data_IF_548071778624
#
_entry.id   IF_548071778624
#
_cell.length_a   1.000
_cell.length_b   1.000
_cell.length_c   1.000
_cell.angle_alpha   90.00
_cell.angle_beta   90.00
_cell.angle_gamma   90.00
#
_symmetry.space_group_name_H-M   'P 1'
#
loop_
_entity.id
_entity.type
_entity.pdbx_description
1 polymer ?
#
# COMPACT_ATOMS: atom_id res chain seq x y z
N UNK A 1 64.33 -30.63 -7.89
CA UNK A 1 62.76 -31.07 -7.93
C UNK A 1 62.19 -29.95 -7.17
N UNK A 2 61.09 -29.09 -7.34
CA UNK A 2 60.80 -28.08 -6.79
C UNK A 2 59.42 -28.59 -6.62
N UNK A 3 58.59 -28.81 -5.47
CA UNK A 3 57.55 -29.21 -5.06
C UNK A 3 56.94 -27.60 -4.87
N UNK A 4 55.69 -28.39 -6.07
CA UNK A 4 54.81 -26.88 -6.10
C UNK A 4 53.70 -27.45 -5.09
N UNK A 5 53.71 -26.14 -4.25
CA UNK A 5 52.66 -25.97 -2.84
C UNK A 5 50.89 -25.94 -3.96
N UNK A 6 50.30 -26.20 -4.07
CA UNK A 6 48.82 -25.74 -4.39
C UNK A 6 48.48 -24.93 -3.13
N UNK A 7 48.03 -23.80 -3.44
CA UNK A 7 47.15 -22.44 -2.08
C UNK A 7 45.63 -23.24 -2.84
N UNK A 8 45.03 -23.61 -1.87
CA UNK A 8 43.73 -24.31 -2.25
C UNK A 8 42.94 -22.62 -1.90
N UNK A 9 42.48 -21.99 -2.74
CA UNK A 9 41.41 -20.95 -3.15
C UNK A 9 40.10 -20.79 -1.80
N UNK A 10 40.18 -20.61 -0.46
CA UNK A 10 39.14 -20.81 0.71
C UNK A 10 38.08 -19.71 -0.40
N UNK A 11 37.25 -20.32 -1.20
CA UNK A 11 35.84 -19.78 -1.82
C UNK A 11 35.14 -19.28 -0.32
N UNK A 12 35.15 -17.80 -0.01
CA UNK A 12 33.78 -17.81 1.05
C UNK A 12 32.73 -17.92 0.32
N UNK A 13 32.14 -18.71 0.20
CA UNK A 13 30.48 -18.50 -0.32
C UNK A 13 30.02 -17.70 1.29
N UNK A 14 29.96 -16.49 0.46
CA UNK A 14 28.93 -15.38 1.56
C UNK A 14 27.76 -16.24 1.25
N UNK A 15 27.12 -16.57 2.27
CA UNK A 15 25.21 -16.40 2.70
C UNK A 15 24.90 -15.17 2.32
N UNK A 16 24.12 -15.14 0.97
CA UNK A 16 23.55 -13.64 1.35
C UNK A 16 22.36 -14.39 1.84
N UNK A 17 22.30 -14.49 2.88
CA UNK A 17 20.44 -14.31 3.70
C UNK A 17 19.97 -13.24 2.78
N UNK A 18 19.14 -13.59 1.75
CA UNK A 18 18.23 -12.42 1.92
C UNK A 18 17.25 -12.70 3.27
N UNK A 19 17.22 -11.41 3.72
CA UNK A 19 16.49 -10.92 5.14
C UNK A 19 15.28 -10.80 3.97
N UNK A 20 14.46 -11.78 4.55
CA UNK A 20 13.27 -11.58 4.47
C UNK A 20 11.92 -10.96 5.58
N UNK A 21 11.04 -9.96 5.46
CA UNK A 21 10.26 -9.14 6.00
C UNK A 21 9.33 -10.00 6.61
N UNK A 22 9.62 -10.04 8.11
CA UNK A 22 8.21 -11.39 8.68
C UNK A 22 7.29 -10.16 9.41
N UNK A 23 5.78 -10.57 9.32
CA UNK A 23 4.56 -10.05 9.05
C UNK A 23 4.62 -9.07 10.46
N UNK A 24 5.62 -9.40 11.31
CA UNK A 24 5.52 -8.87 12.75
C UNK A 24 6.62 -7.63 13.08
N UNK A 25 7.25 -7.26 11.84
CA UNK A 25 8.26 -6.43 11.71
C UNK A 25 7.71 -5.50 11.54
N UNK A 26 8.28 -3.88 12.57
CA UNK A 26 7.93 -2.56 12.48
C UNK A 26 8.32 -2.09 11.09
N UNK A 27 7.79 -1.34 10.26
CA UNK A 27 8.33 -0.70 8.99
C UNK A 27 8.39 0.83 9.40
N UNK A 28 7.24 1.22 9.74
CA UNK A 28 7.05 2.78 10.17
C UNK A 28 6.12 2.80 11.55
N UNK A 29 6.84 4.48 12.17
CA UNK A 29 5.61 4.89 12.48
C UNK A 29 5.03 6.39 11.84
N UNK A 30 3.93 6.71 12.20
CA UNK A 30 2.94 7.64 11.84
C UNK A 30 2.35 8.57 12.89
N UNK A 31 2.46 9.12 14.03
CA UNK A 31 2.10 9.79 14.80
C UNK A 31 1.86 8.88 15.97
N UNK A 32 2.71 8.63 16.31
CA UNK A 32 3.47 7.31 17.25
C UNK A 32 2.56 6.22 16.97
N UNK A 33 1.56 5.90 15.77
CA UNK A 33 1.02 4.54 15.68
C UNK A 33 2.17 3.95 14.49
N UNK A 34 2.76 2.53 15.05
CA UNK A 34 3.05 1.23 14.47
C UNK A 34 2.46 0.72 13.66
N UNK A 35 3.56 0.92 12.45
CA UNK A 35 2.53 -0.06 10.71
C UNK A 35 3.78 -1.28 10.93
N UNK A 36 2.93 -1.81 10.69
CA UNK A 36 3.79 -3.28 10.65
C UNK A 36 3.85 -3.76 9.11
N UNK A 37 4.68 -4.80 9.15
CA UNK A 37 4.51 -5.28 7.59
C UNK A 37 3.46 -5.95 7.29
N UNK A 38 2.77 -6.65 8.24
CA UNK A 38 1.82 -7.30 7.75
C UNK A 38 0.21 -6.29 7.42
N UNK A 39 0.12 -4.90 7.84
CA UNK A 39 -0.59 -3.88 7.14
C UNK A 39 -0.39 -3.58 6.12
N UNK A 40 0.79 -4.04 5.56
CA UNK A 40 1.21 -3.15 3.97
C UNK A 40 0.22 -4.53 3.34
N UNK A 41 -0.18 -5.49 3.54
CA UNK A 41 -0.38 -6.81 3.14
C UNK A 41 -1.74 -6.94 3.41
N UNK A 42 -2.48 -6.14 3.29
CA UNK A 42 -4.13 -6.15 3.90
C UNK A 42 -4.80 -6.66 2.39
N UNK A 43 -4.34 -5.40 1.29
CA UNK A 43 -5.11 -5.91 0.53
C UNK A 43 -4.75 -6.38 -0.80
N UNK A 44 -3.27 -6.57 -1.08
CA UNK A 44 -2.65 -7.52 -2.26
C UNK A 44 -0.53 -7.96 -1.31
N UNK A 45 -0.60 -8.99 -2.34
CA UNK A 45 0.80 -9.28 -1.98
C UNK A 45 2.03 -8.38 -2.02
N UNK A 46 3.21 -7.86 -1.52
CA UNK A 46 3.93 -6.97 -0.71
C UNK A 46 5.16 -7.70 -1.05
N UNK A 47 6.19 -7.80 -1.79
CA UNK A 47 7.63 -8.28 -1.76
C UNK A 47 8.53 -7.48 -1.07
N UNK A 48 9.52 -8.39 -0.40
CA UNK A 48 10.57 -7.29 0.60
C UNK A 48 11.26 -6.31 -0.19
N UNK A 49 11.27 -6.37 -1.07
CA UNK A 49 11.88 -5.15 -2.47
C UNK A 49 10.92 -4.31 -2.32
N UNK A 50 9.46 -4.15 -2.68
CA UNK A 50 8.68 -3.18 -2.37
C UNK A 50 8.06 -2.62 -1.21
N UNK A 51 8.41 -3.61 0.43
CA UNK A 51 8.65 -2.86 1.26
C UNK A 51 8.53 -1.37 1.58
N UNK A 52 9.76 -0.58 1.08
CA UNK A 52 9.95 0.97 1.39
C UNK A 52 8.74 1.56 0.75
N UNK A 53 8.68 1.20 -0.64
CA UNK A 53 7.60 1.94 -1.18
C UNK A 53 6.22 1.73 -0.44
N UNK A 54 5.88 0.87 -0.46
CA UNK A 54 4.58 0.22 0.01
C UNK A 54 4.06 1.10 1.36
N UNK A 55 4.89 0.94 2.40
CA UNK A 55 5.03 1.50 3.48
C UNK A 55 4.84 3.10 3.30
N UNK A 56 5.66 3.96 2.39
CA UNK A 56 5.36 5.55 1.91
C UNK A 56 3.99 5.42 1.75
N UNK A 57 3.60 4.78 0.89
CA UNK A 57 2.09 4.65 -0.03
C UNK A 57 0.95 4.53 1.35
N UNK A 58 1.38 3.75 2.34
CA UNK A 58 0.46 3.73 3.69
C UNK A 58 0.42 4.34 4.60
N UNK A 59 1.35 5.57 4.89
CA UNK A 59 2.08 6.09 5.21
C UNK A 59 1.21 7.83 4.71
N UNK A 60 1.47 8.05 3.73
CA UNK A 60 0.55 8.84 2.76
C UNK A 60 -0.77 8.58 2.38
N UNK A 61 -1.66 7.37 2.86
CA UNK A 61 -3.14 7.74 2.77
C UNK A 61 -3.80 8.03 4.13
N UNK A 62 -2.69 7.07 5.34
CA UNK A 62 -3.17 7.80 6.66
C UNK A 62 -3.03 9.25 7.31
N UNK A 63 -2.16 10.06 5.95
CA UNK A 63 -1.82 11.47 6.39
C UNK A 63 -3.07 12.05 5.48
N UNK A 64 -3.36 11.62 4.36
CA UNK A 64 -4.54 12.00 3.33
C UNK A 64 -5.84 11.83 4.14
N UNK A 65 -6.16 10.81 4.66
CA UNK A 65 -7.55 10.83 5.47
C UNK A 65 -7.32 11.68 6.86
N UNK A 66 -6.25 11.71 7.56
CA UNK A 66 -6.64 13.16 8.54
C UNK A 66 -6.73 14.55 7.80
N UNK A 67 -5.93 14.40 6.75
CA UNK A 67 -6.58 16.02 6.23
C UNK A 67 -7.70 16.06 5.33
N UNK A 68 -8.06 15.14 4.98
CA UNK A 68 -9.46 14.74 4.47
C UNK A 68 -10.72 15.23 5.45
N UNK A 69 -10.26 14.34 6.81
CA UNK A 69 -11.28 14.78 7.67
C UNK A 69 -11.05 16.49 7.87
N UNK A 70 -10.15 16.97 8.69
CA UNK A 70 -9.78 17.78 8.30
C UNK A 70 -10.48 19.21 8.24
N UNK A 71 -10.41 19.02 6.60
CA UNK A 71 -11.54 19.60 5.47
C UNK A 71 -12.69 19.29 5.47
N UNK A 72 -13.23 18.64 6.96
CA UNK A 72 -15.25 18.13 6.70
C UNK A 72 -15.01 17.14 5.43
N UNK A 73 -14.02 16.14 5.01
CA UNK A 73 -14.57 15.37 4.04
C UNK A 73 -15.13 14.37 4.43
N UNK A 74 -15.88 13.73 4.19
CA UNK A 74 -16.53 12.29 5.41
C UNK A 74 -16.79 11.09 3.86
N UNK A 75 -16.64 10.02 4.10
CA UNK A 75 -17.07 9.00 3.36
C UNK A 75 -17.96 8.71 3.81
N UNK A 76 -19.16 7.99 2.91
CA UNK A 76 -20.34 7.59 3.92
C UNK A 76 -20.61 5.90 4.00
N UNK A 77 -20.83 5.21 5.19
CA UNK A 77 -21.36 3.68 5.18
C UNK A 77 -22.08 3.40 4.13
N UNK A 78 -22.92 3.79 2.83
CA UNK A 78 -23.31 3.43 2.27
C UNK A 78 -22.39 3.28 0.69
N UNK A 79 -21.56 4.30 0.42
CA UNK A 79 -20.53 4.21 -0.47
C UNK A 79 -19.34 2.88 -0.27
N UNK A 80 -18.82 2.75 1.38
CA UNK A 80 -18.12 1.67 1.66
C UNK A 80 -18.89 0.24 1.80
N UNK A 81 -20.21 0.42 1.67
CA UNK A 81 -21.06 -0.83 1.89
C UNK A 81 -21.17 -1.68 0.28
N UNK A 82 -21.43 -0.60 -0.47
CA UNK A 82 -21.83 -0.67 -2.17
C UNK A 82 -20.59 -1.50 -2.34
N UNK A 83 -19.30 -1.07 -2.22
CA UNK A 83 -17.73 -1.32 -2.82
C UNK A 83 -17.54 -2.88 -1.78
N UNK A 84 -18.13 -3.11 -1.15
CA UNK A 84 -17.84 -4.41 0.01
C UNK A 84 -18.68 -5.32 -1.17
N UNK A 85 -19.80 -5.17 -1.02
CA UNK A 85 -21.08 -5.86 -1.61
C UNK A 85 -20.98 -6.24 -3.25
N UNK A 86 -19.97 -4.83 -3.73
CA UNK A 86 -19.19 -5.49 -4.80
C UNK A 86 -18.54 -6.32 -4.85
N UNK A 87 -17.55 -6.12 -4.23
CA UNK A 87 -16.20 -7.97 -3.85
C UNK A 87 -16.69 -8.97 -3.91
N UNK A 88 -17.63 -8.42 -2.73
CA UNK A 88 -18.26 -9.91 -1.66
C UNK A 88 -19.11 -10.92 -3.27
N UNK A 89 -20.03 -10.04 -4.18
CA UNK A 89 -21.15 -10.75 -5.52
C UNK A 89 -20.72 -10.99 -6.64
N UNK A 90 -19.06 -9.91 -7.10
CA UNK A 90 -18.74 -9.74 -8.24
C UNK A 90 -17.51 -10.37 -8.43
N UNK A 91 -16.46 -10.19 -7.96
CA UNK A 91 -14.59 -10.62 -8.29
C UNK A 91 -14.61 -12.02 -8.58
N UNK A 92 -15.44 -12.98 -7.91
CA UNK A 92 -15.11 -14.37 -8.76
C UNK A 92 -16.09 -14.71 -10.01
N UNK A 93 -17.12 -13.80 -10.46
CA UNK A 93 -17.74 -13.57 -11.84
C UNK A 93 -16.93 -13.00 -12.87
N UNK A 94 -16.57 -12.12 -12.11
CA UNK A 94 -15.42 -11.23 -13.11
C UNK A 94 -13.96 -11.91 -13.67
N UNK A 95 -13.94 -12.29 -13.05
CA UNK A 95 -12.83 -13.47 -13.18
C UNK A 95 -11.20 -13.12 -12.50
N UNK A 96 -11.46 -12.48 -11.46
CA UNK A 96 -10.95 -11.81 -10.25
C UNK A 96 -11.02 -13.05 -9.20
N UNK A 97 -9.77 -13.94 -9.55
CA UNK A 97 -10.35 -15.66 -9.04
C UNK A 97 -8.92 -15.56 -7.92
N UNK A 98 -7.87 -14.68 -8.80
CA UNK A 98 -6.50 -14.31 -8.07
C UNK A 98 -6.95 -13.43 -6.37
N UNK A 99 -7.38 -12.24 -6.81
CA UNK A 99 -7.64 -11.38 -5.89
C UNK A 99 -8.44 -12.22 -4.75
N UNK A 100 -9.32 -12.86 -5.07
CA UNK A 100 -10.71 -13.76 -4.41
C UNK A 100 -9.70 -14.51 -3.52
N UNK A 101 -8.78 -15.33 -3.66
CA UNK A 101 -7.93 -16.49 -3.13
C UNK A 101 -7.00 -15.41 -2.28
N UNK A 102 -6.68 -14.32 -2.57
CA UNK A 102 -5.70 -13.72 -2.08
C UNK A 102 -6.66 -13.32 -0.80
N UNK A 103 -7.95 -12.11 -0.41
CA UNK A 103 -8.28 -11.85 0.10
C UNK A 103 -9.02 -13.07 1.27
N UNK A 104 -8.93 -14.07 0.88
CA UNK A 104 -9.50 -15.37 1.36
C UNK A 104 -8.39 -16.01 2.09
N UNK A 105 -7.65 -15.78 1.67
CA UNK A 105 -6.15 -16.29 2.47
C UNK A 105 -5.56 -15.13 3.51
N UNK A 106 -6.16 -14.20 3.50
CA UNK A 106 -5.69 -13.07 4.26
C UNK A 106 -7.05 -13.24 5.01
N UNK A 107 -8.26 -13.21 5.36
CA UNK A 107 -8.89 -13.83 6.13
C UNK A 107 -8.70 -15.31 6.83
N UNK A 108 -8.01 -15.67 6.27
CA UNK A 108 -7.08 -17.16 6.94
C UNK A 108 -5.80 -16.63 8.47
N UNK A 109 -5.14 -15.82 7.94
CA UNK A 109 -4.02 -14.98 8.45
C UNK A 109 -4.45 -14.58 9.63
N UNK A 110 -5.79 -13.65 9.59
CA UNK A 110 -6.68 -12.85 10.48
C UNK A 110 -7.37 -14.09 11.37
N UNK A 111 -7.22 -15.03 11.08
CA UNK A 111 -7.96 -15.92 11.73
C UNK A 111 -9.81 -15.44 11.87
N UNK A 112 -9.92 -15.09 10.54
CA UNK A 112 -11.27 -14.06 10.58
C UNK A 112 -11.70 -15.56 9.07
N UNK A 113 -13.21 -15.32 9.42
CA UNK A 113 -14.08 -15.96 8.46
C UNK A 113 -13.86 -15.05 7.22
N UNK A 114 -13.96 -15.34 5.51
CA UNK A 114 -13.77 -14.41 4.75
C UNK A 114 -14.60 -13.40 4.71
N UNK A 115 -15.58 -12.98 4.92
CA UNK A 115 -16.96 -12.05 5.66
C UNK A 115 -16.73 -11.09 6.44
N UNK A 116 -15.98 -11.61 7.29
CA UNK A 116 -16.03 -10.86 8.69
C UNK A 116 -14.09 -10.31 8.17
N UNK A 117 -13.75 -10.76 7.62
CA UNK A 117 -12.33 -9.90 6.93
C UNK A 117 -12.90 -8.84 6.06
N UNK A 118 -13.72 -9.08 5.17
CA UNK A 118 -14.11 -8.26 4.08
C UNK A 118 -14.81 -7.18 5.05
N UNK A 119 -15.64 -7.15 5.84
CA UNK A 119 -16.45 -6.31 6.95
C UNK A 119 -15.17 -5.88 8.03
N UNK A 120 -14.41 -5.82 8.17
CA UNK A 120 -13.42 -4.95 9.15
C UNK A 120 -12.41 -5.06 8.55
N UNK A 121 -11.01 -5.76 8.19
CA UNK A 121 -10.18 -5.47 7.75
C UNK A 121 -10.14 -4.53 6.11
N UNK A 122 -10.89 -5.57 5.60
CA UNK A 122 -10.77 -4.99 4.18
C UNK A 122 -11.63 -3.80 3.68
N UNK A 123 -12.35 -3.67 4.81
CA UNK A 123 -13.19 -2.16 4.94
C UNK A 123 -13.04 -1.04 5.22
N UNK A 124 -11.68 -1.13 6.17
CA UNK A 124 -10.92 0.13 6.49
C UNK A 124 -10.16 0.75 5.35
N UNK A 125 -9.75 -0.43 4.82
CA UNK A 125 -9.00 -0.09 3.30
C UNK A 125 -9.75 0.28 2.31
N UNK A 126 -10.84 0.19 2.07
CA UNK A 126 -11.71 0.97 1.51
C UNK A 126 -12.26 2.26 1.81
N UNK A 127 -12.19 2.38 3.00
CA UNK A 127 -12.67 4.20 3.74
C UNK A 127 -11.18 4.75 3.34
N UNK A 128 -10.36 4.19 3.99
CA UNK A 128 -9.10 4.84 3.61
C UNK A 128 -8.78 5.51 1.79
N UNK A 129 -9.05 4.19 1.04
CA UNK A 129 -9.30 4.82 -0.65
C UNK A 129 -10.16 5.46 -0.75
N UNK A 130 -11.14 5.90 -0.42
CA UNK A 130 -12.47 6.41 -0.58
C UNK A 130 -12.18 7.86 -0.15
N UNK A 131 -11.26 8.18 1.06
CA UNK A 131 -10.56 9.17 1.12
C UNK A 131 -9.50 10.02 0.66
N UNK A 132 -9.35 9.47 -0.34
CA UNK A 132 -7.86 9.45 -0.67
C UNK A 132 -8.48 10.25 -2.75
N UNK A 133 -9.61 9.10 -2.90
CA UNK A 133 -10.23 9.81 -3.96
C UNK A 133 -11.31 11.15 -3.91
N UNK A 134 -11.85 11.25 -2.96
CA UNK A 134 -12.40 12.60 -2.95
C UNK A 134 -11.58 13.54 -2.17
N UNK A 135 -10.44 13.25 -1.88
CA UNK A 135 -9.10 14.26 -1.58
C UNK A 135 -8.45 14.86 -3.13
N UNK A 136 -8.15 13.67 -3.96
CA UNK A 136 -8.06 14.10 -5.61
C UNK A 136 -8.94 15.01 -6.66
N UNK A 137 -10.28 14.45 -5.78
CA UNK A 137 -11.62 15.21 -7.00
C UNK A 137 -11.40 17.08 -6.21
N UNK A 138 -10.81 16.97 -4.87
CA UNK A 138 -10.53 18.29 -4.34
C UNK A 138 -9.23 18.91 -5.35
N UNK A 139 -8.02 18.37 -5.34
CA UNK A 139 -6.87 18.64 -5.75
C UNK A 139 -7.03 18.68 -6.69
N UNK A 140 -7.39 18.31 -7.44
CA UNK A 140 -7.17 17.97 -9.29
C UNK A 140 -8.15 18.46 -9.70
N UNK A 141 -8.10 19.25 -10.73
CA UNK A 141 -8.68 19.91 -11.39
C UNK A 141 -9.41 18.90 -12.48
N UNK A 142 -10.92 18.88 -12.24
CA UNK A 142 -11.56 17.98 -13.12
C UNK A 142 -11.59 18.04 -14.72
N UNK A 143 -10.56 17.86 -15.19
CA UNK A 143 -10.19 18.22 -16.92
C UNK A 143 -11.52 17.78 -17.57
N UNK A 144 -11.87 18.47 -19.22
CA UNK A 144 -13.01 18.06 -19.94
C UNK A 144 -12.46 17.17 -20.92
N UNK A 145 -13.43 16.24 -21.10
CA UNK A 145 -12.77 15.03 -22.58
C UNK A 145 -11.94 15.55 -23.77
N UNK A 146 -12.23 17.04 -23.75
CA UNK A 146 -10.49 17.47 -25.32
C UNK A 146 -9.80 17.24 -24.30
N UNK A 147 -9.42 17.83 -22.82
CA UNK A 147 -8.05 17.86 -22.45
C UNK A 147 -7.59 16.56 -22.47
N UNK A 148 -8.57 15.21 -21.72
CA UNK A 148 -8.61 14.07 -21.65
C UNK A 148 -7.50 13.26 -23.24
N UNK A 149 -7.57 14.22 -24.28
CA UNK A 149 -7.05 13.41 -25.39
C UNK A 149 -5.70 14.02 -25.89
N UNK A 150 -5.35 15.02 -25.11
CA UNK A 150 -3.93 15.43 -25.11
C UNK A 150 -2.98 14.30 -25.00
N UNK A 151 -1.87 14.48 -25.52
CA UNK A 151 -1.02 13.13 -25.37
C UNK A 151 0.11 13.22 -23.73
N UNK A 152 0.28 15.11 -23.29
CA UNK A 152 0.38 15.06 -21.85
C UNK A 152 -0.38 15.08 -21.04
N UNK A 153 -1.83 14.44 -21.16
CA UNK A 153 -2.74 14.43 -20.33
C UNK A 153 -2.52 13.94 -18.66
N UNK A 154 -1.92 12.40 -19.31
CA UNK A 154 -1.52 11.51 -18.33
C UNK A 154 -0.48 11.84 -17.29
N UNK A 155 0.86 12.28 -17.91
CA UNK A 155 2.08 12.69 -17.51
C UNK A 155 1.57 13.97 -16.82
N UNK A 156 1.33 14.90 -17.00
CA UNK A 156 0.25 16.29 -16.13
C UNK A 156 -0.43 15.62 -14.90
N UNK A 157 -1.41 14.84 -14.96
CA UNK A 157 -1.98 13.89 -13.47
C UNK A 157 -0.95 13.06 -12.99
N UNK A 158 -0.18 12.50 -13.26
CA UNK A 158 1.16 11.90 -12.76
C UNK A 158 1.73 12.93 -11.58
N UNK A 159 2.28 13.94 -12.41
CA UNK A 159 3.21 15.00 -12.07
C UNK A 159 2.38 15.71 -10.45
N UNK A 160 1.03 15.97 -11.37
CA UNK A 160 0.04 17.08 -9.69
C UNK A 160 -0.07 15.72 -8.81
N UNK A 161 0.03 14.03 -9.07
CA UNK A 161 -0.15 13.00 -7.87
C UNK A 161 1.39 13.28 -7.45
N UNK A 162 2.46 13.19 -7.85
CA UNK A 162 3.96 12.86 -7.77
C UNK A 162 4.25 14.28 -6.32
N UNK A 163 3.56 15.36 -7.42
CA UNK A 163 3.45 16.68 -6.11
C UNK A 163 2.97 17.17 -4.59
N UNK A 164 1.44 16.23 -4.75
CA UNK A 164 0.86 16.44 -3.93
C UNK A 164 0.90 15.12 -2.88
N UNK A 165 1.80 13.88 -3.52
CA UNK A 165 2.55 12.82 -2.80
C UNK A 165 3.83 13.43 -1.95
N UNK A 166 4.31 13.70 -2.65
CA UNK A 166 6.29 14.31 -2.11
C UNK A 166 5.35 15.66 -0.72
N UNK A 167 4.14 16.43 -1.22
CA UNK A 167 3.83 17.35 -0.04
C UNK A 167 3.42 17.31 1.25
N UNK A 168 2.24 16.03 1.12
CA UNK A 168 2.05 15.36 2.44
C UNK A 168 2.81 14.56 3.34
N UNK A 169 3.87 14.19 2.45
CA UNK A 169 5.34 13.37 3.17
C UNK A 169 6.06 14.32 3.70
N UNK A 170 6.35 15.45 2.91
CA UNK A 170 7.08 16.42 3.71
C UNK A 170 6.47 17.36 4.77
N UNK A 171 5.23 17.17 4.69
CA UNK A 171 4.43 18.13 5.66
C UNK A 171 4.50 17.33 7.08
N UNK A 172 4.33 16.02 6.93
CA UNK A 172 4.17 15.10 8.26
C UNK A 172 5.67 14.78 8.57
N UNK A 173 6.94 15.11 7.81
CA UNK A 173 7.92 14.24 8.34
C UNK A 173 8.63 14.20 9.86
N UNK A 174 8.32 15.00 10.42
CA UNK A 174 8.66 14.52 11.76
C UNK A 174 7.78 14.16 12.72
N UNK A 175 6.59 13.85 11.92
CA UNK A 175 5.55 13.01 12.79
C UNK A 175 5.67 11.25 11.81
N UNK A 176 6.78 10.77 11.29
CA UNK A 176 7.08 9.62 10.76
C UNK A 176 8.46 9.30 10.45
N UNK A 177 8.03 8.20 11.10
CA UNK A 177 9.69 7.45 11.43
C UNK A 177 9.79 5.84 10.74
N UNK A 178 10.98 6.01 10.10
CA UNK A 178 11.00 4.74 8.99
C UNK A 178 12.06 3.96 9.38
N UNK A 179 11.89 2.06 9.53
CA UNK A 179 12.25 1.35 10.42
C UNK A 179 12.88 0.34 8.64
N UNK A 180 13.58 0.72 7.94
CA UNK A 180 13.91 0.03 6.76
C UNK A 180 15.58 -1.18 7.33
N UNK A 181 15.88 -2.28 6.82
CA UNK A 181 16.74 -3.10 7.10
C UNK A 181 17.71 -3.20 5.32
#
# INVERSE_FOLDING_TARGET
MRKIKWVIPFFCIGLITACSYKDDELVATFRGQNIYVLDLKKTSEVSDEDIPEVTQNYVFREAVVLEAKERGITVSAEEIDNEIAYVFNNYEQLGLEDITKHLKNQAKKYNMSYEDYLNTVYREEIEKSRYVIKMMDEIFDVQSVDEMKNIGFFQQQEQQFQEWYSAILEKYQDDIEFYYY
#
